data_IF_490446918041
#
_entry.id   IF_490446918041
#
_cell.length_a   1.000
_cell.length_b   1.000
_cell.length_c   1.000
_cell.angle_alpha   90.00
_cell.angle_beta   90.00
_cell.angle_gamma   90.00
#
_symmetry.space_group_name_H-M   'P 1'
#
loop_
_entity.id
_entity.type
_entity.pdbx_description
1 polymer ?
#
# COMPACT_ATOMS: atom_id res chain seq x y z
N UNK A 1 17.92 3.60 6.10
CA UNK A 1 15.96 3.42 6.28
C UNK A 1 15.69 4.61 6.62
N UNK A 2 14.62 4.68 5.60
CA UNK A 2 13.93 6.37 5.31
C UNK A 2 13.06 5.96 6.28
N UNK A 3 13.12 7.15 7.67
CA UNK A 3 11.70 7.64 8.57
C UNK A 3 10.53 8.43 7.95
N UNK A 4 9.81 7.29 8.03
CA UNK A 4 8.32 7.59 7.50
C UNK A 4 7.18 7.53 8.75
N UNK A 5 6.46 8.77 8.62
CA UNK A 5 5.29 9.20 9.48
C UNK A 5 4.20 9.53 9.15
N UNK A 6 3.20 8.77 9.32
CA UNK A 6 1.69 9.38 8.63
C UNK A 6 1.42 11.36 9.70
N UNK A 7 1.10 11.37 8.86
CA UNK A 7 0.39 13.09 9.05
C UNK A 7 -0.94 12.88 8.94
N UNK A 8 -1.37 12.64 7.73
CA UNK A 8 -3.18 12.40 7.51
C UNK A 8 -3.48 10.88 7.52
N UNK A 9 -4.00 10.32 8.51
CA UNK A 9 -4.18 8.91 8.76
C UNK A 9 -5.77 8.44 7.18
N UNK A 10 -5.78 7.48 6.58
CA UNK A 10 -7.26 7.46 6.02
C UNK A 10 -7.88 7.09 7.05
N UNK A 11 -9.49 7.76 6.87
CA UNK A 11 -10.11 6.97 7.41
C UNK A 11 -11.22 6.19 6.91
N UNK A 12 -11.30 5.65 5.95
CA UNK A 12 -11.50 4.65 5.26
C UNK A 12 -10.28 3.13 5.28
N UNK A 13 -10.68 2.59 5.16
CA UNK A 13 -9.31 1.42 4.95
C UNK A 13 -9.74 -0.01 4.58
N UNK A 14 -10.87 -0.12 4.10
CA UNK A 14 -11.83 -0.94 3.68
C UNK A 14 -11.46 -1.28 1.92
N UNK A 15 -10.86 -2.42 1.78
CA UNK A 15 -10.65 -2.65 -0.33
C UNK A 15 -11.91 -2.62 -0.64
N UNK A 16 -12.81 -3.24 -0.20
CA UNK A 16 -14.31 -3.21 -0.47
C UNK A 16 -15.16 -3.07 -0.11
N UNK A 17 -16.67 -2.79 -0.28
CA UNK A 17 -17.70 -2.21 0.09
C UNK A 17 -18.89 -3.68 0.73
N UNK A 18 -19.50 -3.43 1.74
CA UNK A 18 -20.76 -4.12 2.08
C UNK A 18 -21.37 -4.63 0.74
N UNK A 19 -21.64 -3.51 0.27
CA UNK A 19 -22.93 -3.62 -1.07
C UNK A 19 -22.18 -4.66 -1.83
N UNK A 20 -21.62 -4.81 -2.19
CA UNK A 20 -20.71 -5.32 -3.37
C UNK A 20 -20.75 -7.13 -2.73
N UNK A 21 -19.87 -6.99 -1.79
CA UNK A 21 -19.84 -8.59 -0.95
C UNK A 21 -21.44 -9.07 -0.39
N UNK A 22 -22.68 -8.07 -0.72
CA UNK A 22 -23.85 -8.50 -0.18
C UNK A 22 -24.16 -9.24 -1.67
N UNK A 23 -23.72 -8.41 -2.91
CA UNK A 23 -24.32 -8.71 -3.91
C UNK A 23 -23.67 -9.72 -4.65
N UNK A 24 -21.98 -10.27 -4.49
CA UNK A 24 -21.68 -11.41 -4.74
C UNK A 24 -21.87 -12.84 -3.45
N UNK A 25 -22.13 -12.88 -2.76
CA UNK A 25 -22.74 -13.50 -1.69
C UNK A 25 -24.81 -13.74 -2.27
N UNK A 26 -25.28 -12.88 -2.77
CA UNK A 26 -26.68 -12.83 -2.81
C UNK A 26 -27.65 -12.94 -1.80
N UNK A 27 -26.91 -11.95 -0.71
CA UNK A 27 -27.47 -11.56 0.72
C UNK A 27 -28.40 -10.49 0.64
N UNK A 28 -29.64 -10.78 0.57
CA UNK A 28 -30.81 -9.46 0.52
C UNK A 28 -30.47 -8.79 2.26
N UNK A 29 -30.83 -9.80 3.15
CA UNK A 29 -31.50 -9.23 4.42
C UNK A 29 -29.75 -8.22 4.98
N UNK A 30 -30.23 -7.77 6.34
CA UNK A 30 -29.23 -7.37 7.35
C UNK A 30 -29.24 -8.05 8.11
N UNK A 31 -28.93 -9.24 7.97
CA UNK A 31 -28.79 -9.87 9.45
C UNK A 31 -27.00 -10.05 9.82
N UNK A 32 -26.80 -10.44 8.73
CA UNK A 32 -25.40 -10.75 8.89
C UNK A 32 -24.13 -9.36 8.33
N UNK A 33 -24.97 -8.35 8.26
CA UNK A 33 -24.37 -7.08 8.02
C UNK A 33 -23.27 -6.79 8.79
N UNK A 34 -22.93 -6.79 10.37
CA UNK A 34 -22.64 -6.69 11.25
C UNK A 34 -20.93 -7.37 11.08
N UNK A 35 -21.23 -8.37 10.90
CA UNK A 35 -20.20 -9.69 10.66
C UNK A 35 -19.12 -9.23 9.49
N UNK A 36 -20.05 -9.03 8.29
CA UNK A 36 -19.96 -9.23 6.68
C UNK A 36 -18.70 -7.50 7.37
N UNK A 37 -19.08 -6.63 7.48
CA UNK A 37 -18.23 -5.70 7.74
C UNK A 37 -16.86 -6.21 8.44
N UNK A 38 -16.98 -6.55 9.84
CA UNK A 38 -15.69 -6.74 10.56
C UNK A 38 -15.03 -8.11 9.83
N UNK A 39 -15.41 -8.52 9.25
CA UNK A 39 -15.18 -9.70 8.26
C UNK A 39 -13.57 -8.77 7.01
N UNK A 40 -14.85 -7.90 6.18
CA UNK A 40 -13.96 -6.91 5.45
C UNK A 40 -13.17 -6.51 6.07
N UNK A 41 -12.89 -5.39 6.94
CA UNK A 41 -12.04 -4.70 8.12
C UNK A 41 -10.75 -6.00 7.97
N UNK A 42 -10.85 -7.34 8.50
CA UNK A 42 -10.09 -7.96 8.93
C UNK A 42 -9.51 -8.66 7.52
N UNK A 43 -10.19 -9.04 6.41
CA UNK A 43 -9.52 -9.55 5.27
C UNK A 43 -8.92 -8.20 4.74
N UNK A 44 -9.11 -6.52 4.65
CA UNK A 44 -8.49 -5.92 4.17
C UNK A 44 -7.08 -5.52 4.77
N UNK A 45 -7.00 -5.63 6.05
CA UNK A 45 -5.51 -5.91 6.93
C UNK A 45 -5.15 -6.88 6.56
N UNK A 46 -5.30 -8.06 6.32
CA UNK A 46 -4.42 -9.25 5.95
C UNK A 46 -4.38 -9.41 4.38
N UNK A 47 -4.86 -8.55 3.36
CA UNK A 47 -4.49 -8.12 2.24
C UNK A 47 -3.06 -6.91 2.24
N UNK A 48 -3.42 -6.14 3.27
CA UNK A 48 -1.91 -4.92 3.67
C UNK A 48 -0.62 -5.42 4.00
N UNK A 49 -0.98 -6.52 5.13
CA UNK A 49 -0.22 -7.01 5.99
C UNK A 49 0.78 -7.83 4.58
N UNK A 50 -0.07 -8.96 3.87
CA UNK A 50 0.57 -9.80 2.86
C UNK A 50 1.32 -9.12 2.07
N UNK A 51 0.78 -7.81 0.99
CA UNK A 51 1.61 -7.00 0.47
C UNK A 51 2.32 -5.98 0.80
N UNK A 52 3.00 -6.18 2.21
CA UNK A 52 3.29 -4.95 2.56
C UNK A 52 3.21 -3.42 2.38
N UNK A 53 2.37 -3.46 2.10
CA UNK A 53 1.92 -2.29 1.44
C UNK A 53 0.46 -1.34 2.29
N UNK A 54 0.08 -0.14 2.52
CA UNK A 54 -0.88 0.22 2.55
C UNK A 54 -1.57 0.91 1.40
N UNK A 55 -2.89 0.48 1.13
CA UNK A 55 -3.37 1.10 -0.15
C UNK A 55 -4.05 2.34 -0.08
N UNK A 56 -5.13 2.10 0.64
CA UNK A 56 -5.92 3.54 1.18
C UNK A 56 -4.62 5.36 1.05
N UNK A 57 -4.89 6.19 0.15
CA UNK A 57 -4.73 7.33 0.21
C UNK A 57 -4.42 8.09 1.81
N UNK A 58 -3.33 8.47 1.75
CA UNK A 58 -2.63 9.49 3.01
C UNK A 58 -2.04 9.81 2.90
N UNK A 59 -1.63 11.04 4.04
CA UNK A 59 -0.25 12.23 3.96
C UNK A 59 0.48 11.43 4.69
N UNK A 60 1.87 11.21 4.06
CA UNK A 60 2.81 10.64 4.88
C UNK A 60 4.04 11.67 4.84
N UNK A 61 5.05 12.02 5.69
CA UNK A 61 6.36 12.73 6.13
C UNK A 61 7.01 11.41 5.98
N UNK A 62 8.31 11.67 5.21
CA UNK A 62 9.21 11.32 4.94
C UNK A 62 10.64 11.57 4.97
N UNK A 63 11.41 10.84 5.70
CA UNK A 63 13.08 11.71 5.79
C UNK A 63 13.85 10.66 5.05
N UNK A 64 14.62 11.33 3.68
CA UNK A 64 15.30 10.88 2.97
C UNK A 64 16.80 11.09 2.56
N UNK A 65 17.66 10.10 2.89
CA UNK A 65 18.91 10.85 2.61
C UNK A 65 19.11 10.92 0.84
N UNK A 66 20.02 12.01 0.70
CA UNK A 66 20.08 12.40 -0.57
C UNK A 66 21.80 11.45 -0.94
N UNK A 67 21.66 10.59 -2.17
CA UNK A 67 23.23 10.29 -2.50
C UNK A 67 23.84 11.27 -3.64
N UNK A 68 23.07 12.20 -3.92
CA UNK A 68 23.50 13.22 -5.05
C UNK A 68 22.65 12.30 -6.73
N UNK A 69 22.04 11.13 -6.76
CA UNK A 69 21.65 10.92 -7.58
C UNK A 69 20.71 11.46 -8.08
N UNK A 70 20.04 11.37 -9.40
CA UNK A 70 18.79 12.68 -10.27
C UNK A 70 17.29 11.90 -9.59
N UNK A 71 17.73 10.79 -9.34
CA UNK A 71 16.21 10.22 -9.01
C UNK A 71 16.51 10.18 -7.02
N UNK A 72 15.17 10.56 -6.65
CA UNK A 72 14.63 10.22 -5.26
C UNK A 72 13.60 9.64 -5.40
N UNK A 73 14.11 8.45 -4.29
CA UNK A 73 12.69 7.34 -4.39
C UNK A 73 12.04 7.75 -3.02
N UNK A 74 10.67 7.55 -2.83
CA UNK A 74 9.74 7.46 -1.72
C UNK A 74 8.93 5.94 -1.60
N UNK A 75 9.03 5.53 -0.25
CA UNK A 75 8.55 4.91 0.22
C UNK A 75 7.07 4.34 0.28
N UNK A 76 6.27 5.16 0.45
CA UNK A 76 4.53 4.88 -0.30
C UNK A 76 4.37 5.31 -1.75
N UNK A 77 3.94 4.17 -2.51
CA UNK A 77 2.87 4.64 -4.25
C UNK A 77 1.63 4.03 -4.21
N UNK A 78 1.05 4.55 -4.95
CA UNK A 78 1.75 5.51 -6.39
C UNK A 78 2.07 6.97 -5.33
N UNK A 79 2.52 7.64 -5.23
CA UNK A 79 2.91 9.00 -5.48
C UNK A 79 1.67 10.20 -5.87
N UNK A 80 0.54 10.73 -5.32
CA UNK A 80 -0.60 11.45 -5.96
C UNK A 80 -0.02 12.83 -6.05
N UNK A 81 0.61 13.48 -5.25
CA UNK A 81 0.97 14.74 -5.01
C UNK A 81 1.94 14.69 -3.87
N UNK A 82 2.92 15.63 -4.33
CA UNK A 82 4.09 16.20 -3.43
C UNK A 82 3.97 17.98 -2.90
N UNK A 83 3.34 17.51 -1.57
CA UNK A 83 3.24 18.88 -0.54
C UNK A 83 4.22 20.01 -0.35
N UNK A 84 5.50 19.00 -0.26
CA UNK A 84 6.63 19.81 -0.03
C UNK A 84 7.95 19.56 0.14
N UNK A 85 8.75 19.44 -0.41
CA UNK A 85 10.14 19.04 -0.21
C UNK A 85 11.04 19.98 0.50
N UNK A 86 11.78 19.77 1.46
CA UNK A 86 13.14 20.31 2.42
C UNK A 86 14.16 19.89 2.48
N UNK A 87 14.98 20.35 2.17
CA UNK A 87 16.67 19.99 2.56
C UNK A 87 17.20 20.89 3.88
N UNK A 88 17.12 20.53 4.79
CA UNK A 88 17.55 20.97 5.98
C UNK A 88 17.06 22.10 6.65
N UNK A 89 15.78 22.16 6.11
CA UNK A 89 14.94 23.32 6.38
C UNK A 89 14.57 24.38 5.08
N UNK A 90 15.55 24.08 3.67
CA UNK A 90 15.31 25.08 2.98
C UNK A 90 14.34 24.45 2.05
N UNK A 91 13.29 25.11 0.96
CA UNK A 91 12.12 24.76 0.08
C UNK A 91 13.29 24.03 -0.66
N UNK A 92 12.81 22.90 -1.34
CA UNK A 92 13.60 23.09 -2.77
C UNK A 92 12.17 22.77 -3.82
N UNK A 93 12.10 23.36 -5.07
CA UNK A 93 11.51 23.40 -6.03
C UNK A 93 11.14 22.77 -6.79
N UNK A 94 12.72 22.52 -7.71
CA UNK A 94 13.58 22.23 -8.99
C UNK A 94 13.37 20.94 -9.20
N UNK A 95 12.00 20.21 -8.67
CA UNK A 95 11.94 18.75 -9.12
C UNK A 95 10.29 18.73 -9.68
N UNK A 96 10.18 17.36 -10.22
CA UNK A 96 9.25 16.59 -10.77
C UNK A 96 9.11 14.97 -10.48
N UNK A 97 7.49 14.68 -10.29
CA UNK A 97 7.27 13.36 -10.17
C UNK A 97 7.52 12.90 -11.59
N UNK A 98 8.78 11.91 -11.56
CA UNK A 98 8.94 11.40 -12.97
C UNK A 98 8.33 10.17 -13.21
N UNK A 99 7.88 9.03 -11.85
CA UNK A 99 7.09 8.08 -11.81
C UNK A 99 6.35 7.95 -10.40
N UNK A 100 4.79 8.23 -10.70
CA UNK A 100 4.43 8.15 -9.54
C UNK A 100 4.13 6.70 -9.17
N UNK A 101 4.12 5.56 -10.08
CA UNK A 101 3.98 4.33 -9.81
C UNK A 101 5.06 3.71 -8.82
N UNK A 102 6.42 4.36 -9.17
CA UNK A 102 7.68 4.02 -8.49
C UNK A 102 8.05 4.61 -7.28
N UNK A 103 7.30 5.71 -7.46
CA UNK A 103 7.26 6.62 -6.21
C UNK A 103 8.77 7.77 -6.13
N UNK A 104 9.13 7.85 -7.92
CA UNK A 104 10.25 8.31 -7.72
C UNK A 104 10.47 9.91 -8.69
N UNK A 105 10.70 10.64 -7.66
CA UNK A 105 10.92 12.11 -8.22
C UNK A 105 12.19 12.73 -8.55
N UNK A 106 12.47 13.46 -9.95
CA UNK A 106 13.46 13.74 -10.53
C UNK A 106 13.97 14.87 -9.99
N UNK A 107 15.38 14.99 -9.65
CA UNK A 107 15.67 16.58 -9.51
C UNK A 107 16.97 16.79 -10.58
N UNK A 108 16.92 17.64 -11.95
CA UNK A 108 17.99 17.78 -12.81
C UNK A 108 19.83 17.89 -12.23
N UNK A 109 19.58 18.63 -10.95
CA UNK A 109 20.66 19.40 -10.33
C UNK A 109 21.61 17.76 -9.48
N UNK A 110 20.02 16.85 -9.03
CA UNK A 110 20.62 15.90 -8.14
C UNK A 110 20.44 15.87 -6.51
N UNK A 111 20.01 14.92 -6.30
CA UNK A 111 19.46 14.58 -4.44
C UNK A 111 21.16 14.59 -3.62
N UNK A 112 22.01 15.90 -3.86
CA UNK A 112 22.73 15.81 -2.83
C UNK A 112 22.56 16.45 -1.41
N UNK A 113 23.20 15.10 -0.70
CA UNK A 113 23.56 15.50 0.52
C UNK A 113 23.61 16.73 1.25
N UNK A 114 24.92 17.25 0.82
CA UNK A 114 25.14 19.02 0.68
C UNK A 114 24.72 19.95 -0.22
N UNK A 115 23.96 21.08 -0.19
CA UNK A 115 23.78 21.87 -1.17
C UNK A 115 24.85 22.70 -1.48
N UNK A 116 26.13 22.78 -0.57
CA UNK A 116 27.25 23.33 -1.02
C UNK A 116 28.09 22.99 -1.55
N UNK A 117 28.22 21.37 -1.83
CA UNK A 117 29.49 20.89 -2.51
C UNK A 117 29.46 20.72 -3.69
N UNK A 118 28.94 21.23 -4.53
CA UNK A 118 28.96 22.00 -6.08
C UNK A 118 29.56 22.59 -6.59
N UNK A 119 30.41 23.18 -5.87
CA UNK A 119 32.05 23.62 -6.11
C UNK A 119 33.21 23.17 -5.88
N UNK A 120 33.34 22.00 -6.31
CA UNK A 120 34.45 20.98 -6.97
C UNK A 120 35.48 20.53 -5.53
N UNK A 121 34.62 20.37 -4.27
CA UNK A 121 35.51 20.18 -3.19
C UNK A 121 35.44 18.38 -3.53
N UNK A 122 36.35 17.86 -4.08
CA UNK A 122 36.95 16.29 -3.61
C UNK A 122 37.35 16.12 -2.45
N UNK A 123 36.22 16.28 -1.57
CA UNK A 123 36.07 16.09 0.01
C UNK A 123 34.97 14.91 0.56
N UNK A 124 35.23 13.66 0.54
CA UNK A 124 34.57 12.92 0.94
C UNK A 124 34.37 13.28 2.67
N UNK A 125 33.50 14.00 3.35
CA UNK A 125 33.64 14.03 4.55
C UNK A 125 32.92 12.41 5.39
N UNK A 126 33.81 11.55 6.18
CA UNK A 126 34.05 10.63 6.50
C UNK A 126 33.19 10.44 7.18
N UNK A 127 32.53 10.98 8.01
CA UNK A 127 31.44 10.87 9.51
C UNK A 127 30.13 11.28 9.15
N UNK A 128 29.35 11.28 8.16
CA UNK A 128 27.86 12.30 8.00
C UNK A 128 26.77 11.59 7.02
N UNK A 129 27.44 10.32 6.53
CA UNK A 129 26.37 9.63 5.47
C UNK A 129 25.57 9.02 5.76
N UNK A 130 24.89 9.04 6.73
CA UNK A 130 23.78 8.93 7.46
C UNK A 130 22.67 9.65 7.58
N UNK A 131 22.52 10.91 7.36
CA UNK A 131 21.73 11.97 7.95
C UNK A 131 20.89 12.39 7.18
N UNK A 132 19.34 11.74 7.15
CA UNK A 132 18.30 11.98 6.33
C UNK A 132 18.22 13.27 6.25
N UNK A 133 18.50 14.53 5.19
CA UNK A 133 18.63 15.63 5.04
C UNK A 133 17.54 16.12 4.30
N UNK A 134 16.46 15.12 3.89
CA UNK A 134 15.43 15.69 2.74
C UNK A 134 14.11 15.39 3.82
N UNK A 135 13.37 16.33 4.04
CA UNK A 135 11.93 15.80 4.48
C UNK A 135 10.86 15.94 3.41
N UNK A 136 10.50 15.22 2.65
CA UNK A 136 9.39 14.77 2.34
C UNK A 136 8.04 15.07 2.70
N UNK A 137 7.17 15.72 2.39
CA UNK A 137 5.16 15.79 2.83
C UNK A 137 4.69 15.25 0.96
N UNK A 138 4.03 14.47 1.00
CA UNK A 138 3.24 13.61 0.01
C UNK A 138 1.98 12.77 0.51
N UNK A 139 1.49 12.71 -0.65
CA UNK A 139 -0.15 12.21 -0.57
C UNK A 139 0.59 10.84 -1.43
N UNK A 140 0.46 9.77 -0.97
CA UNK A 140 0.06 8.52 -1.80
C UNK A 140 -0.80 7.23 -1.39
N UNK A 141 -0.82 6.52 -2.48
CA UNK A 141 -2.00 5.18 -1.93
C UNK A 141 -3.02 5.61 -2.71
N UNK A 142 -3.64 4.62 -2.81
CA UNK A 142 -5.45 4.95 -3.99
C UNK A 142 -6.67 5.21 -2.92
N UNK A 143 -7.48 6.20 -3.36
CA UNK A 143 -8.88 6.22 -3.68
C UNK A 143 -9.66 4.94 -3.51
N UNK A 144 -10.24 4.11 -2.36
CA UNK A 144 -10.40 3.25 -1.81
C UNK A 144 -12.36 3.15 -2.33
N UNK A 145 -13.18 2.21 -2.57
CA UNK A 145 -14.40 1.98 -2.16
C UNK A 145 -14.72 2.85 -1.26
N UNK A 146 -16.51 3.20 -1.48
CA UNK A 146 -16.85 3.76 -0.39
C UNK A 146 -16.20 5.27 0.12
N UNK A 147 -15.31 6.17 -0.43
CA UNK A 147 -15.25 6.99 -0.35
C UNK A 147 -15.60 7.88 -1.41
N UNK A 148 -15.89 9.71 -1.11
CA UNK A 148 -16.74 10.49 -1.80
C UNK A 148 -15.99 11.01 -3.29
N UNK A 149 -14.63 10.18 -3.47
CA UNK A 149 -13.54 10.48 -4.64
C UNK A 149 -13.61 9.49 -5.60
N UNK A 150 -13.89 9.35 -6.72
CA UNK A 150 -14.14 8.47 -7.95
C UNK A 150 -12.81 7.82 -7.48
N UNK A 151 -13.06 5.64 -7.72
CA UNK A 151 -12.21 4.60 -6.95
C UNK A 151 -11.13 4.70 -7.74
N UNK A 152 -9.48 4.86 -7.13
CA UNK A 152 -8.88 4.52 -8.03
C UNK A 152 -8.03 3.18 -7.73
N UNK A 153 -8.38 2.66 -6.34
CA UNK A 153 -7.92 0.91 -6.62
C UNK A 153 -7.97 -0.29 -7.41
N UNK A 154 -7.09 -0.99 -7.97
CA UNK A 154 -6.98 -1.64 -8.76
C UNK A 154 -8.32 -2.36 -8.79
N UNK A 155 -8.75 -3.05 -9.55
CA UNK A 155 -9.60 -4.27 -9.05
C UNK A 155 -9.27 -5.58 -8.98
N UNK A 156 -8.12 -6.10 -8.94
CA UNK A 156 -7.43 -6.57 -9.15
C UNK A 156 -7.11 -6.93 -7.52
N UNK A 157 -7.14 -6.06 -6.61
CA UNK A 157 -7.13 -5.85 -5.08
C UNK A 157 -8.53 -6.04 -4.55
N UNK A 158 -9.34 -5.60 -4.87
CA UNK A 158 -10.71 -5.17 -4.21
C UNK A 158 -11.40 -6.67 -5.03
N UNK A 159 -11.43 -7.71 -5.78
CA UNK A 159 -11.84 -8.76 -6.22
C UNK A 159 -10.94 -9.98 -5.61
N UNK A 160 -9.76 -9.78 -5.05
CA UNK A 160 -9.02 -10.56 -4.39
C UNK A 160 -9.53 -10.21 -2.61
N UNK A 161 -10.03 -9.13 -2.08
CA UNK A 161 -10.67 -9.06 -1.10
C UNK A 161 -12.01 -9.64 -0.43
N UNK A 162 -12.97 -9.07 -2.39
CA UNK A 162 -14.20 -9.48 -2.17
C UNK A 162 -13.89 -11.71 -2.37
N UNK A 163 -13.00 -11.96 -2.59
CA UNK A 163 -12.76 -13.61 -2.61
C UNK A 163 -12.74 -14.15 -1.12
N UNK A 164 -11.66 -13.08 -0.45
CA UNK A 164 -11.10 -13.50 0.51
C UNK A 164 -12.31 -13.70 2.07
N UNK A 165 -13.12 -12.35 1.53
CA UNK A 165 -14.38 -12.58 2.78
C UNK A 165 -15.22 -13.26 2.22
N UNK A 166 -15.77 -13.60 0.73
CA UNK A 166 -16.46 -14.84 0.52
C UNK A 166 -15.81 -16.62 0.90
N UNK A 167 -15.07 -16.43 0.63
CA UNK A 167 -14.41 -17.69 1.04
C UNK A 167 -14.57 -17.94 3.08
N UNK A 168 -14.30 -16.50 3.37
CA UNK A 168 -14.18 -16.93 4.96
C UNK A 168 -15.79 -16.89 5.62
N UNK A 169 -16.54 -16.12 4.69
CA UNK A 169 -17.92 -16.64 5.27
C UNK A 169 -18.29 -17.72 4.81
N UNK A 170 -18.27 -18.26 3.97
CA UNK A 170 -18.63 -19.63 3.87
C UNK A 170 -18.01 -20.96 4.22
N UNK A 171 -16.68 -20.77 5.01
CA UNK A 171 -16.25 -21.64 5.43
C UNK A 171 -16.61 -21.62 7.05
N UNK A 172 -17.15 -20.77 6.99
CA UNK A 172 -17.34 -19.85 8.71
C UNK A 172 -18.25 -21.13 9.83
N UNK A 173 -18.83 -21.90 8.80
CA UNK A 173 -19.42 -23.24 9.63
C UNK A 173 -18.77 -24.88 9.15
N UNK A 174 -17.70 -24.71 8.65
CA UNK A 174 -17.22 -25.83 7.85
C UNK A 174 -16.18 -25.97 9.38
N UNK A 175 -15.15 -27.37 9.26
CA UNK A 175 -14.69 -28.09 10.21
C UNK A 175 -12.78 -27.21 9.69
N UNK A 176 -12.34 -26.66 10.35
CA UNK A 176 -10.84 -26.44 9.23
C UNK A 176 -10.05 -27.94 9.46
N UNK A 177 -10.25 -28.86 10.06
CA UNK A 177 -9.26 -29.56 9.99
C UNK A 177 -9.63 -30.77 9.09
N UNK A 178 -10.60 -30.37 8.06
CA UNK A 178 -11.20 -31.70 7.06
C UNK A 178 -10.41 -30.69 5.93
N UNK A 179 -9.33 -31.76 5.09
CA UNK A 179 -8.96 -31.51 4.27
C UNK A 179 -9.69 -32.21 3.16
N UNK A 180 -10.15 -32.90 3.10
CA UNK A 180 -10.82 -33.78 2.13
C UNK A 180 -11.83 -34.43 2.69
N UNK A 181 -13.20 -34.28 1.86
CA UNK A 181 -14.32 -34.79 1.63
C UNK A 181 -14.81 -36.21 0.25
N UNK A 182 -14.93 -37.31 1.26
CA UNK A 182 -15.59 -38.12 -0.23
C UNK A 182 -16.70 -38.88 0.42
N UNK A 183 -17.76 -38.47 -0.23
CA UNK A 183 -19.35 -39.40 -0.65
C UNK A 183 -19.33 -39.90 -1.89
N UNK A 184 -19.00 -41.61 -1.76
CA UNK A 184 -19.40 -42.34 -2.75
C UNK A 184 -18.35 -42.27 -3.57
N UNK A 185 -18.69 -41.90 -4.90
CA UNK A 185 -17.62 -41.78 -6.06
C UNK A 185 -17.23 -39.90 -6.27
N UNK A 186 -17.31 -39.38 -5.15
CA UNK A 186 -17.59 -37.91 -5.39
C UNK A 186 -16.22 -37.34 -4.23
N UNK A 187 -15.30 -37.14 -4.48
CA UNK A 187 -14.29 -36.41 -3.73
C UNK A 187 -14.01 -35.07 -4.14
N UNK A 188 -13.89 -34.35 -2.67
CA UNK A 188 -13.27 -32.81 -3.33
C UNK A 188 -12.19 -33.11 -2.15
N UNK A 189 -11.00 -32.64 -2.72
CA UNK A 189 -9.50 -32.06 -2.21
C UNK A 189 -9.81 -30.51 -2.20
N UNK A 190 -9.51 -30.06 -0.58
CA UNK A 190 -9.15 -28.42 -1.00
C UNK A 190 -7.77 -28.15 -1.10
N UNK A 191 -7.30 -26.88 -1.81
CA UNK A 191 -6.23 -26.91 -2.01
C UNK A 191 -5.78 -25.65 -0.79
N UNK A 192 -4.94 -26.61 -0.20
CA UNK A 192 -3.47 -25.77 0.60
C UNK A 192 -2.97 -24.87 0.67
N UNK A 193 -2.99 -24.19 -0.98
CA UNK A 193 -2.10 -22.91 -1.30
C UNK A 193 -3.53 -21.71 -0.58
N UNK A 194 -2.09 -21.12 0.00
CA UNK A 194 -3.53 -19.60 0.79
C UNK A 194 -3.91 -19.15 -0.43
N UNK A 195 -5.11 -18.43 -0.52
CA UNK A 195 -5.60 -17.91 -1.76
C UNK A 195 -5.00 -16.80 -1.91
N UNK A 196 -4.31 -15.71 -0.62
CA UNK A 196 -4.13 -14.42 -1.17
C UNK A 196 -2.47 -14.49 -1.68
N UNK A 197 -1.52 -15.61 -1.52
CA UNK A 197 -0.59 -15.67 -2.28
C UNK A 197 -0.28 -16.42 -3.85
N UNK A 198 -1.93 -17.04 -4.01
CA UNK A 198 -2.27 -17.02 -5.72
C UNK A 198 -2.92 -15.72 -6.37
N UNK A 199 -3.72 -14.93 -5.58
CA UNK A 199 -4.43 -13.60 -6.20
C UNK A 199 -3.25 -12.52 -6.17
N UNK A 200 -2.08 -12.46 -5.23
CA UNK A 200 -1.97 -10.91 -5.06
C UNK A 200 -0.27 -11.50 -5.01
N UNK A 201 0.46 -12.37 -5.69
CA UNK A 201 1.80 -12.92 -5.75
C UNK A 201 2.67 -11.20 -6.47
N UNK A 202 2.16 -10.27 -7.45
CA UNK A 202 2.60 -9.77 -8.10
C UNK A 202 2.28 -7.55 -7.35
N UNK A 203 1.64 -8.28 -6.42
CA UNK A 203 1.44 -6.90 -5.41
C UNK A 203 2.08 -6.88 -4.01
N UNK A 204 3.26 -8.25 -3.92
CA UNK A 204 4.18 -8.26 -3.20
C UNK A 204 5.22 -6.92 -2.83
N UNK A 205 5.09 -5.95 -1.73
CA UNK A 205 6.63 -5.47 -2.03
C UNK A 205 7.83 -6.34 -1.84
N UNK A 206 8.89 -6.35 -2.49
CA UNK A 206 9.79 -6.91 -1.95
C UNK A 206 11.36 -5.55 -2.00
N UNK A 207 11.21 -6.00 -0.81
CA UNK A 207 12.62 -4.67 -0.15
C UNK A 207 13.70 -5.20 0.03
#
# INVERSE_FOLDING_TARGET
MSNVTILTPAANKKLTTLEQIKQELEITNSTDDAFLNDLIDRMSGRIEDFCHRIFAKQTYQEKVAGFGDKILILTHTPVLSVLSVLCDSSPITDYEIYNANAGELYRSIGWAWDPTMWWGASAFPSSHHSEQNFTVVYEAGYVLPGDDEAQTLPKTIEDACIQCVKEAYLKRRDDPNVSSEKLGNYSVTYDPTPLLSRLLYNWVRIF
#
